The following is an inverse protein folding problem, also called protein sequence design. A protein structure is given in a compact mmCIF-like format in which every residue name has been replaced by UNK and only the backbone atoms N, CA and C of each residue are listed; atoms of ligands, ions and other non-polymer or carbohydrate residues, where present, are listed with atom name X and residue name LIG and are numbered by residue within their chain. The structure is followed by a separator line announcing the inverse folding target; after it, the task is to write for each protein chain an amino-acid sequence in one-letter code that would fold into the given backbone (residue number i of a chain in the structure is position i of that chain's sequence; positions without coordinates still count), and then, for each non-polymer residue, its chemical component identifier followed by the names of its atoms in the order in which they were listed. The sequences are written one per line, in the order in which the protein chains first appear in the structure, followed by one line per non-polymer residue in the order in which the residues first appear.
data_IF_891137098890
#
_entry.id   IF_891137098890
#
_cell.length_a   1.000
_cell.length_b   1.000
_cell.length_c   1.000
_cell.angle_alpha   90.00
_cell.angle_beta   90.00
_cell.angle_gamma   90.00
#
_symmetry.space_group_name_H-M   'P 1'
#
loop_
_entity.id
_entity.type
_entity.pdbx_description
1 polymer ?
#
# COMPACT_ATOMS: atom_id res chain seq x y z
N UNK A 1 21.54 -26.86 -6.32
CA UNK A 1 20.72 -27.68 -6.77
C UNK A 1 20.56 -28.25 -8.04
N UNK A 2 21.72 -27.71 -8.64
CA UNK A 2 21.72 -28.42 -10.64
C UNK A 2 22.55 -29.17 -10.66
N UNK A 3 23.52 -29.58 -9.47
CA UNK A 3 24.21 -30.96 -9.56
C UNK A 3 23.83 -32.20 -8.88
N UNK A 4 22.00 -31.91 -7.95
CA UNK A 4 21.84 -33.23 -7.40
C UNK A 4 20.86 -33.77 -8.12
N UNK A 5 20.87 -35.61 -8.39
CA UNK A 5 20.31 -36.49 -8.87
C UNK A 5 19.18 -37.29 -8.01
N UNK A 6 18.32 -37.82 -8.95
CA UNK A 6 18.27 -38.72 -7.87
C UNK A 6 18.41 -39.83 -7.32
N UNK A 7 18.03 -40.27 -6.23
CA UNK A 7 19.11 -41.19 -5.38
C UNK A 7 19.67 -40.70 -4.39
N UNK A 8 20.35 -39.22 -4.57
CA UNK A 8 21.38 -38.39 -4.03
C UNK A 8 20.69 -38.16 -2.55
N UNK A 9 21.92 -37.83 -1.82
CA UNK A 9 21.81 -37.43 -0.42
C UNK A 9 22.78 -36.44 0.01
N UNK A 10 22.18 -35.03 0.21
CA UNK A 10 22.69 -33.60 0.92
C UNK A 10 23.24 -33.99 1.98
N UNK A 11 24.17 -34.29 2.62
CA UNK A 11 25.39 -34.07 3.84
C UNK A 11 25.44 -32.76 4.25
N UNK A 12 24.66 -32.74 5.78
CA UNK A 12 25.13 -31.51 6.22
C UNK A 12 25.63 -31.62 7.46
N UNK A 13 26.31 -31.01 8.75
CA UNK A 13 26.83 -31.10 10.23
C UNK A 13 25.28 -30.79 10.69
N UNK A 14 24.81 -29.79 10.74
CA UNK A 14 24.00 -29.24 11.23
C UNK A 14 22.89 -28.10 10.55
N UNK A 15 21.45 -28.22 10.90
CA UNK A 15 20.79 -27.69 10.26
C UNK A 15 20.96 -26.00 10.13
N UNK A 16 21.65 -25.20 11.09
CA UNK A 16 21.65 -23.85 10.50
C UNK A 16 22.84 -23.67 9.78
N UNK A 17 23.46 -24.32 9.38
CA UNK A 17 24.18 -24.20 8.09
C UNK A 17 23.74 -24.76 6.78
N UNK A 18 22.56 -24.50 7.01
CA UNK A 18 21.62 -25.27 5.60
C UNK A 18 21.21 -24.03 4.66
N UNK A 19 20.36 -23.05 5.66
CA UNK A 19 19.72 -21.88 5.82
C UNK A 19 19.70 -20.78 5.96
N UNK A 20 19.58 -19.27 5.82
CA UNK A 20 19.29 -18.38 6.45
C UNK A 20 17.52 -18.22 7.92
N UNK A 21 17.24 -19.21 7.22
CA UNK A 21 16.15 -19.21 8.36
C UNK A 21 15.29 -20.16 7.89
N UNK A 22 14.45 -20.59 8.58
CA UNK A 22 13.78 -22.44 9.02
C UNK A 22 13.03 -22.35 7.52
N UNK A 23 12.43 -21.05 7.09
CA UNK A 23 11.67 -21.07 5.77
C UNK A 23 12.69 -21.43 4.61
N UNK A 24 13.72 -20.93 4.99
CA UNK A 24 14.93 -21.45 3.22
C UNK A 24 14.79 -23.14 3.71
N UNK A 25 15.28 -23.17 4.89
CA UNK A 25 15.52 -24.59 4.96
C UNK A 25 14.70 -25.51 4.70
N UNK A 26 13.24 -25.49 4.86
CA UNK A 26 12.06 -25.99 4.36
C UNK A 26 12.21 -26.59 2.95
N UNK A 27 12.10 -24.97 2.51
CA UNK A 27 12.07 -25.00 0.84
C UNK A 27 13.12 -25.58 0.13
N UNK A 28 14.42 -25.66 0.53
CA UNK A 28 15.74 -26.66 -0.12
C UNK A 28 15.05 -27.96 0.39
N UNK A 29 14.50 -28.41 1.37
CA UNK A 29 14.27 -29.78 1.67
C UNK A 29 13.13 -30.30 0.54
N UNK A 30 11.98 -29.20 0.27
CA UNK A 30 11.12 -29.93 -0.82
C UNK A 30 11.24 -29.41 -2.07
N UNK A 31 12.37 -28.96 -2.29
CA UNK A 31 12.98 -28.72 -3.57
C UNK A 31 13.85 -30.46 -3.60
N UNK A 32 14.54 -30.67 -2.57
CA UNK A 32 15.30 -32.29 -2.80
C UNK A 32 14.30 -33.67 -3.06
N UNK A 33 12.96 -33.00 -2.34
CA UNK A 33 12.31 -34.06 -2.29
C UNK A 33 11.41 -34.21 -3.58
N UNK A 34 11.33 -32.71 -4.64
CA UNK A 34 10.62 -33.09 -5.78
C UNK A 34 11.68 -33.83 -6.85
N UNK A 35 12.96 -33.53 -6.17
CA UNK A 35 14.28 -34.14 -7.56
C UNK A 35 14.35 -36.07 -7.10
N UNK A 36 13.78 -36.42 -6.05
CA UNK A 36 13.73 -37.55 -5.21
C UNK A 36 15.13 -37.75 -4.25
N UNK A 37 15.99 -36.67 -4.44
CA UNK A 37 16.92 -36.39 -3.36
C UNK A 37 16.22 -36.61 -2.07
N UNK A 38 17.72 -36.86 -0.54
CA UNK A 38 17.42 -36.39 0.75
C UNK A 38 18.21 -35.58 1.26
N UNK A 39 18.01 -35.32 2.60
CA UNK A 39 18.83 -34.38 3.26
C UNK A 39 19.03 -35.07 4.56
N UNK A 40 20.51 -35.06 4.74
CA UNK A 40 21.17 -36.47 6.26
C UNK A 40 22.04 -35.01 6.75
N UNK A 41 21.45 -34.73 8.44
CA UNK A 41 22.08 -34.20 9.44
C UNK A 41 22.82 -35.01 9.88
N UNK A 42 23.93 -34.96 10.57
CA UNK A 42 24.85 -35.05 11.05
C UNK A 42 24.68 -35.47 12.96
N UNK A 43 24.91 -34.06 13.13
CA UNK A 43 24.43 -32.80 14.70
C UNK A 43 22.86 -32.55 14.51
N UNK A 44 22.06 -33.08 15.04
CA UNK A 44 21.34 -34.36 15.42
C UNK A 44 21.44 -34.98 14.41
N UNK A 45 21.48 -36.20 14.46
CA UNK A 45 21.33 -37.23 13.44
C UNK A 45 20.31 -37.34 13.22
N UNK A 46 19.93 -36.73 11.66
CA UNK A 46 18.06 -36.93 11.43
C UNK A 46 18.41 -37.01 9.80
N UNK A 47 17.39 -37.92 9.34
CA UNK A 47 17.30 -38.15 7.71
C UNK A 47 16.32 -37.78 7.12
N UNK A 48 16.03 -37.10 5.91
CA UNK A 48 14.50 -37.16 5.35
C UNK A 48 14.31 -37.94 4.11
N UNK A 49 14.76 -39.04 4.48
CA UNK A 49 15.09 -40.31 3.49
C UNK A 49 13.62 -41.11 3.71
N UNK A 50 12.72 -41.39 2.87
CA UNK A 50 11.55 -42.31 3.04
C UNK A 50 10.37 -41.99 3.85
N UNK A 51 9.56 -42.27 4.24
CA UNK A 51 7.89 -41.79 4.41
C UNK A 51 8.30 -41.35 5.80
N UNK A 52 9.07 -41.63 6.74
CA UNK A 52 9.63 -41.14 8.18
C UNK A 52 10.40 -39.79 8.20
N UNK A 53 11.46 -39.60 7.16
CA UNK A 53 11.71 -38.25 6.67
C UNK A 53 10.79 -37.11 6.49
N UNK A 54 9.77 -37.24 5.94
CA UNK A 54 8.63 -36.12 5.55
C UNK A 54 8.03 -35.74 7.52
N UNK A 55 8.27 -36.59 8.14
CA UNK A 55 7.08 -36.35 9.46
C UNK A 55 8.36 -35.36 10.21
N UNK A 56 9.45 -36.30 10.22
CA UNK A 56 10.88 -35.28 10.83
C UNK A 56 10.56 -33.90 10.48
N UNK A 57 10.57 -33.82 9.28
CA UNK A 57 10.41 -32.36 8.26
C UNK A 57 9.78 -31.43 9.16
N UNK A 58 8.33 -31.89 9.17
CA UNK A 58 7.31 -31.24 9.61
C UNK A 58 7.42 -30.64 11.00
N UNK A 59 7.81 -31.75 11.82
CA UNK A 59 8.20 -31.33 13.27
C UNK A 59 8.88 -30.64 13.43
N UNK A 60 10.03 -30.65 12.65
CA UNK A 60 11.19 -29.58 12.62
C UNK A 60 10.96 -28.15 12.61
N UNK A 61 10.22 -28.29 11.18
CA UNK A 61 9.52 -26.85 10.90
C UNK A 61 8.45 -26.32 12.35
N UNK A 62 7.54 -26.92 12.85
CA UNK A 62 7.15 -27.07 13.65
C UNK A 62 7.57 -25.84 14.98
N UNK A 63 8.32 -26.47 15.18
CA UNK A 63 9.28 -26.13 16.63
C UNK A 63 10.27 -25.16 16.15
N UNK A 64 10.37 -25.11 15.17
CA UNK A 64 11.33 -23.98 14.58
C UNK A 64 10.18 -22.57 14.53
N UNK A 65 8.91 -22.78 13.88
CA UNK A 65 8.61 -21.72 13.79
C UNK A 65 7.55 -21.10 15.44
N UNK A 66 7.70 -22.42 16.57
CA UNK A 66 7.22 -21.85 17.77
C UNK A 66 8.69 -21.02 18.22
N UNK A 67 9.34 -21.31 18.34
CA UNK A 67 10.84 -20.51 19.20
C UNK A 67 10.94 -19.18 18.23
N UNK A 68 10.88 -18.88 16.97
CA UNK A 68 10.19 -17.94 16.80
C UNK A 68 9.70 -16.72 17.42
N UNK A 69 8.72 -17.93 17.27
CA UNK A 69 6.96 -16.90 17.97
C UNK A 69 7.35 -16.57 19.35
N UNK A 70 8.11 -17.31 20.02
CA UNK A 70 8.22 -17.05 21.50
C UNK A 70 9.01 -15.96 21.60
N UNK A 71 9.96 -16.06 20.79
CA UNK A 71 11.41 -14.95 20.70
C UNK A 71 10.56 -13.54 20.52
N UNK A 72 9.80 -13.30 19.32
CA UNK A 72 8.99 -12.15 19.60
C UNK A 72 8.33 -11.61 20.33
N UNK A 73 7.76 -12.71 21.23
CA UNK A 73 6.98 -12.57 22.23
C UNK A 73 7.52 -12.22 23.18
N UNK A 74 8.77 -12.80 23.69
CA UNK A 74 9.65 -12.23 24.52
C UNK A 74 10.09 -10.25 24.47
N UNK A 75 10.52 -10.54 23.10
CA UNK A 75 10.67 -8.97 22.74
C UNK A 75 9.33 -8.20 22.90
N UNK A 76 8.44 -8.15 22.80
CA UNK A 76 7.11 -7.21 22.28
C UNK A 76 6.84 -7.01 23.97
N UNK A 77 6.93 -8.39 24.84
CA UNK A 77 6.81 -7.71 26.48
C UNK A 77 7.82 -6.95 26.95
N UNK A 78 9.10 -7.16 26.20
CA UNK A 78 10.16 -6.28 26.89
C UNK A 78 9.97 -4.67 26.36
N UNK A 79 9.65 -4.67 24.57
CA UNK A 79 9.34 -3.51 24.41
C UNK A 79 7.99 -2.88 25.25
N UNK A 80 7.18 -3.62 25.58
CA UNK A 80 6.21 -3.09 26.07
C UNK A 80 6.29 -2.36 28.00
N UNK A 81 7.50 -3.36 28.45
CA UNK A 81 7.65 -2.95 30.08
C UNK A 81 8.32 -1.97 29.36
N UNK A 82 9.75 -1.50 28.67
CA UNK A 82 10.46 -0.52 28.49
C UNK A 82 9.46 0.66 28.09
N UNK A 83 8.10 0.68 27.53
CA UNK A 83 7.46 1.49 27.15
C UNK A 83 6.79 2.00 28.14
N UNK A 84 6.23 1.47 28.92
CA UNK A 84 5.85 1.65 30.63
C UNK A 84 6.74 2.72 30.86
N UNK A 85 8.03 1.99 31.44
CA UNK A 85 9.04 2.91 32.04
C UNK A 85 9.52 4.39 31.52
N UNK A 86 9.06 4.63 30.35
CA UNK A 86 9.48 5.47 29.60
C UNK A 86 10.60 5.76 28.73
N UNK A 87 11.15 4.61 28.67
CA UNK A 87 12.95 4.23 28.67
C UNK A 87 12.78 4.94 27.06
N UNK A 88 11.68 4.48 25.79
CA UNK A 88 11.71 4.70 24.25
C UNK A 88 11.16 6.78 24.01
N UNK A 89 12.58 7.23 24.26
CA UNK A 89 12.50 8.50 24.00
C UNK A 89 12.78 9.00 22.46
N UNK A 90 12.38 8.18 21.44
CA UNK A 90 12.97 8.33 20.61
C UNK A 90 14.39 8.66 19.82
N UNK A 91 14.63 8.40 18.42
CA UNK A 91 16.03 9.00 18.21
C UNK A 91 16.36 10.73 18.79
N UNK A 92 17.09 10.68 19.30
CA UNK A 92 18.42 11.71 19.74
C UNK A 92 18.00 12.92 18.65
N UNK A 93 17.87 13.93 18.58
CA UNK A 93 17.89 14.43 17.75
C UNK A 93 19.34 15.52 17.98
N UNK A 94 19.87 15.61 16.30
CA UNK A 94 20.93 15.77 16.38
C UNK A 94 21.55 17.77 16.15
N UNK A 95 20.68 18.03 16.45
CA UNK A 95 20.82 19.93 16.50
C UNK A 95 19.58 20.17 17.57
N UNK A 96 19.83 21.40 18.35
CA UNK A 96 19.07 22.10 19.29
C UNK A 96 18.27 22.84 18.52
N UNK A 97 16.67 22.51 18.70
CA UNK A 97 16.20 23.57 18.20
C UNK A 97 16.13 24.79 19.00
N UNK A 98 16.70 25.05 19.70
CA UNK A 98 16.87 26.35 20.37
C UNK A 98 18.01 27.02 19.60
N UNK A 99 18.95 26.44 19.07
CA UNK A 99 19.99 26.96 18.19
C UNK A 99 19.37 27.58 16.84
N UNK A 100 18.70 26.45 16.45
CA UNK A 100 17.98 26.72 14.83
C UNK A 100 17.25 28.51 15.55
N UNK A 101 16.43 28.58 16.08
CA UNK A 101 15.40 29.59 16.68
C UNK A 101 16.27 30.74 16.95
N UNK A 102 17.65 30.98 17.56
CA UNK A 102 18.69 31.93 17.79
C UNK A 102 19.31 32.31 16.43
N UNK A 103 19.53 31.10 15.61
CA UNK A 103 19.91 32.01 14.42
C UNK A 103 19.04 32.68 13.24
N UNK A 104 18.00 31.92 13.43
CA UNK A 104 16.53 32.80 12.62
C UNK A 104 16.33 34.17 13.13
N UNK A 105 16.28 34.26 14.35
CA UNK A 105 16.49 35.60 15.06
C UNK A 105 16.95 36.37 14.69
N UNK A 106 18.63 36.00 14.79
CA UNK A 106 19.44 36.99 14.62
C UNK A 106 19.55 37.27 12.69
N UNK A 107 18.48 37.33 11.81
CA UNK A 107 17.87 37.27 10.49
C UNK A 107 18.41 36.56 9.75
N UNK A 108 19.03 35.33 9.80
CA UNK A 108 20.35 34.17 9.13
C UNK A 108 18.80 33.62 8.18
N UNK A 109 18.92 33.66 6.73
CA UNK A 109 17.92 32.46 6.23
C UNK A 109 17.88 30.84 6.52
N UNK A 110 16.13 30.87 6.21
CA UNK A 110 16.49 29.24 7.01
C UNK A 110 17.13 28.27 5.97
N UNK A 111 17.57 28.68 4.50
CA UNK A 111 18.42 27.85 3.79
C UNK A 111 19.98 28.12 4.50
N UNK A 112 20.53 28.70 5.02
CA UNK A 112 21.63 29.21 5.78
C UNK A 112 22.24 28.82 6.92
N UNK A 113 20.83 28.78 7.58
CA UNK A 113 20.99 27.94 9.00
C UNK A 113 20.87 26.55 8.67
N UNK A 114 19.98 25.90 8.02
CA UNK A 114 20.31 24.21 7.51
C UNK A 114 21.29 23.99 7.17
N UNK A 115 22.32 24.70 6.49
CA UNK A 115 23.76 24.40 5.69
C UNK A 115 24.51 24.66 6.73
N UNK A 116 24.64 25.60 7.61
CA UNK A 116 25.47 25.73 8.66
C UNK A 116 25.20 24.93 9.87
N UNK A 117 24.34 24.49 9.61
CA UNK A 117 24.15 23.35 10.95
C UNK A 117 23.67 21.81 10.20
N UNK A 118 24.73 21.75 9.07
CA UNK A 118 24.44 20.16 8.26
C UNK A 118 23.34 19.35 8.33
N UNK A 119 21.57 20.53 8.85
CA UNK A 119 20.31 19.19 8.10
C UNK A 119 19.88 19.52 7.14
N UNK A 120 18.83 18.67 7.40
CA UNK A 120 17.87 19.21 6.21
C UNK A 120 17.05 20.63 6.18
N UNK A 121 16.71 20.85 5.05
CA UNK A 121 15.70 22.31 5.70
C UNK A 121 14.30 22.12 6.16
N UNK A 122 14.24 21.12 6.11
CA UNK A 122 12.86 20.10 6.78
C UNK A 122 12.97 20.35 8.77
N UNK A 123 14.63 19.86 9.12
CA UNK A 123 14.63 19.69 10.29
C UNK A 123 14.82 21.04 10.84
N UNK A 124 14.86 22.29 10.16
CA UNK A 124 15.13 23.70 10.12
C UNK A 124 13.64 24.43 10.59
N UNK A 125 12.67 23.82 9.53
CA UNK A 125 11.05 24.19 9.89
C UNK A 125 10.21 23.34 10.93
N UNK A 126 10.96 22.25 11.09
CA UNK A 126 10.18 21.09 12.27
C UNK A 126 10.62 21.61 13.54
N UNK A 127 11.91 22.45 13.76
CA UNK A 127 12.07 23.09 14.72
C UNK A 127 11.31 24.21 15.43
N UNK A 128 10.34 24.93 13.88
CA UNK A 128 9.57 26.47 14.14
C UNK A 128 7.99 25.70 14.45
N UNK A 129 8.03 24.47 14.23
CA UNK A 129 6.03 24.27 14.73
C UNK A 129 5.32 24.33 13.36
N UNK A 130 6.43 24.87 12.20
CA UNK A 130 5.55 25.46 10.68
C UNK A 130 5.08 23.97 10.23
N UNK A 131 5.26 22.83 10.18
CA UNK A 131 5.20 21.54 9.45
C UNK A 131 4.37 20.70 10.92
N UNK A 132 2.93 20.31 10.79
CA UNK A 132 2.04 19.42 11.49
C UNK A 132 2.75 18.34 11.49
N UNK A 133 3.38 17.62 12.60
CA UNK A 133 4.30 16.56 13.09
C UNK A 133 3.73 15.60 12.70
N UNK A 134 2.31 15.33 12.06
CA UNK A 134 1.39 14.22 11.20
C UNK A 134 0.94 14.80 10.68
N UNK A 135 1.55 14.42 9.25
CA UNK A 135 0.34 14.24 7.74
C UNK A 135 -0.54 12.64 8.35
N UNK A 136 -1.40 13.24 9.30
CA UNK A 136 -1.84 12.08 9.31
C UNK A 136 -2.58 11.71 7.92
N UNK A 137 -2.34 10.01 7.81
CA UNK A 137 -3.06 9.54 6.46
C UNK A 137 -4.66 10.65 6.54
N UNK A 138 -4.99 11.03 5.32
CA UNK A 138 -5.79 11.69 5.47
C UNK A 138 -7.13 11.13 5.83
N UNK A 139 -7.88 11.74 6.83
CA UNK A 139 -9.22 10.75 7.71
C UNK A 139 -9.70 10.50 6.19
N UNK A 140 -10.57 9.52 6.21
CA UNK A 140 -10.97 9.51 4.46
C UNK A 140 -11.53 10.35 3.70
N UNK A 141 -11.24 10.55 2.70
CA UNK A 141 -11.20 11.96 1.89
C UNK A 141 -12.94 12.41 2.02
N UNK A 142 -12.88 13.54 2.14
CA UNK A 142 -14.13 14.11 2.15
C UNK A 142 -14.83 13.55 1.41
N UNK A 143 -16.09 12.59 1.21
CA UNK A 143 -17.07 12.08 -0.27
C UNK A 143 -18.45 12.87 -0.44
N UNK A 144 -18.70 13.45 -1.85
CA UNK A 144 -19.75 13.94 -2.00
C UNK A 144 -20.63 12.66 -2.54
N UNK A 145 -22.07 12.71 -2.21
CA UNK A 145 -22.70 11.86 -2.83
C UNK A 145 -23.60 12.67 -4.33
N UNK A 146 -23.35 12.64 -5.34
CA UNK A 146 -23.85 12.97 -7.10
C UNK A 146 -24.82 11.94 -7.82
N UNK A 147 -25.56 12.95 -7.97
CA UNK A 147 -26.36 12.23 -8.96
C UNK A 147 -25.81 12.59 -10.13
N UNK A 148 -26.12 11.83 -11.32
CA UNK A 148 -25.55 11.97 -12.90
C UNK A 148 -26.74 11.24 -13.84
N UNK A 149 -27.00 12.32 -14.56
CA UNK A 149 -28.21 11.65 -14.97
C UNK A 149 -27.03 11.60 -17.17
N UNK A 150 -27.30 10.66 -17.46
CA UNK A 150 -26.08 10.50 -18.68
C UNK A 150 -27.04 9.58 -20.10
N UNK A 151 -27.30 10.82 -20.81
CA UNK A 151 -27.52 10.31 -22.16
C UNK A 151 -26.49 9.71 -23.30
N UNK A 152 -26.32 8.77 -23.93
CA UNK A 152 -25.43 8.36 -25.02
C UNK A 152 -26.07 8.54 -26.27
N UNK A 153 -25.68 9.23 -26.78
CA UNK A 153 -26.39 9.02 -28.50
C UNK A 153 -25.31 8.23 -29.51
N UNK A 154 -25.49 7.95 -30.44
CA UNK A 154 -24.63 7.97 -32.05
C UNK A 154 -24.50 8.94 -32.92
N UNK A 155 -23.62 9.85 -33.61
CA UNK A 155 -23.55 10.27 -34.47
C UNK A 155 -24.47 9.83 -35.05
N UNK A 156 -24.36 8.92 -35.85
CA UNK A 156 -25.34 8.67 -36.91
C UNK A 156 -26.75 7.71 -36.68
N UNK A 157 -27.46 7.29 -37.59
CA UNK A 157 -28.46 6.37 -36.93
C UNK A 157 -28.16 4.83 -37.02
N UNK A 158 -27.18 4.36 -37.66
CA UNK A 158 -26.61 3.02 -38.18
C UNK A 158 -25.59 2.94 -37.28
N UNK A 159 -25.20 3.99 -36.60
CA UNK A 159 -24.33 3.64 -35.54
C UNK A 159 -24.48 2.40 -34.54
N UNK A 160 -23.23 1.93 -34.41
CA UNK A 160 -23.32 0.52 -33.23
C UNK A 160 -22.60 0.90 -31.61
N UNK A 161 -21.96 1.97 -31.65
CA UNK A 161 -21.02 2.38 -30.28
C UNK A 161 -21.86 3.02 -29.39
N UNK A 162 -23.21 3.43 -29.58
CA UNK A 162 -24.01 3.64 -27.88
C UNK A 162 -23.96 2.35 -27.21
N UNK A 163 -24.29 1.37 -27.25
CA UNK A 163 -24.43 0.38 -26.20
C UNK A 163 -22.87 -0.22 -25.38
N UNK A 164 -21.45 -0.79 -26.30
CA UNK A 164 -19.95 -0.19 -25.97
C UNK A 164 -20.20 0.94 -25.25
N UNK A 165 -20.08 1.87 -25.56
CA UNK A 165 -19.88 3.48 -25.00
C UNK A 165 -20.38 3.41 -23.39
N UNK A 166 -21.49 2.89 -23.53
CA UNK A 166 -22.39 3.20 -22.18
C UNK A 166 -22.01 1.71 -21.01
N UNK A 167 -21.56 0.81 -21.72
CA UNK A 167 -20.96 -0.21 -21.21
C UNK A 167 -19.43 0.40 -20.46
N UNK A 168 -18.75 0.44 -21.60
CA UNK A 168 -16.93 1.62 -20.66
C UNK A 168 -17.30 2.33 -19.83
N UNK A 169 -18.28 3.18 -20.29
CA UNK A 169 -18.60 4.29 -19.15
C UNK A 169 -19.22 3.93 -17.82
N UNK A 170 -19.78 2.79 -17.60
CA UNK A 170 -20.70 2.46 -17.06
C UNK A 170 -19.70 1.46 -15.93
N UNK A 171 -18.70 0.92 -16.08
CA UNK A 171 -17.91 0.07 -15.71
C UNK A 171 -16.46 1.17 -15.63
N UNK A 172 -16.05 2.35 -15.88
CA UNK A 172 -15.34 2.97 -15.16
C UNK A 172 -16.01 3.64 -14.30
N UNK A 173 -16.97 4.46 -13.70
CA UNK A 173 -17.91 4.62 -12.93
C UNK A 173 -18.40 3.84 -11.57
N UNK A 174 -18.29 2.55 -11.90
CA UNK A 174 -18.42 1.62 -11.10
C UNK A 174 -17.05 1.21 -10.04
N UNK A 175 -15.73 1.34 -10.88
CA UNK A 175 -14.44 0.74 -10.62
C UNK A 175 -13.91 2.30 -9.96
N UNK A 176 -14.12 3.18 -10.33
CA UNK A 176 -14.11 4.60 -9.59
C UNK A 176 -14.39 5.06 -8.91
N UNK A 177 -15.91 5.44 -9.18
CA UNK A 177 -16.39 5.53 -7.79
C UNK A 177 -18.29 5.45 -7.30
N UNK A 178 -17.85 3.95 -7.41
CA UNK A 178 -18.61 3.43 -6.46
C UNK A 178 -20.17 3.27 -6.50
N UNK A 179 -20.12 3.87 -8.23
CA UNK A 179 -21.60 4.08 -8.70
C UNK A 179 -22.51 3.30 -8.33
N UNK A 180 -23.68 3.66 -8.27
CA UNK A 180 -25.30 2.42 -8.37
C UNK A 180 -26.14 3.12 -9.25
N UNK A 181 -26.47 2.33 -9.91
CA UNK A 181 -27.45 2.47 -10.63
C UNK A 181 -29.14 2.89 -10.15
N UNK A 182 -29.65 3.99 -10.60
CA UNK A 182 -30.92 4.19 -9.73
C UNK A 182 -31.66 4.02 -11.46
N UNK A 183 -31.90 4.02 -12.23
CA UNK A 183 -32.44 4.16 -13.36
C UNK A 183 -31.67 3.58 -14.66
N UNK A 184 -32.21 3.92 -16.01
CA UNK A 184 -32.01 3.80 -17.18
C UNK A 184 -30.88 4.62 -17.57
N UNK A 185 -30.89 5.78 -16.97
CA UNK A 185 -30.06 7.00 -17.61
C UNK A 185 -29.40 7.63 -16.30
N UNK A 186 -30.16 7.07 -14.87
CA UNK A 186 -29.54 7.64 -13.56
C UNK A 186 -28.98 6.83 -12.89
N UNK A 187 -27.81 7.50 -12.19
CA UNK A 187 -26.59 7.14 -11.89
C UNK A 187 -26.40 7.85 -10.42
N UNK A 188 -26.07 7.32 -9.13
CA UNK A 188 -25.68 7.86 -8.23
C UNK A 188 -24.04 7.58 -7.80
N UNK A 189 -23.23 8.49 -7.77
CA UNK A 189 -21.69 8.62 -7.43
C UNK A 189 -21.07 8.88 -6.56
N UNK A 190 -19.80 8.29 -5.77
CA UNK A 190 -19.42 8.39 -4.78
C UNK A 190 -17.95 9.11 -4.98
N UNK A 191 -17.90 10.68 -4.88
CA UNK A 191 -16.75 11.61 -5.24
C UNK A 191 -16.12 12.00 -4.06
N UNK A 192 -14.67 11.44 -4.32
CA UNK A 192 -13.81 12.20 -2.73
C UNK A 192 -13.47 12.70 -3.48
N UNK A 193 -12.84 14.08 -3.04
CA UNK A 193 -12.03 15.15 -2.97
C UNK A 193 -11.70 15.65 -1.54
N UNK A 194 -10.53 16.67 -2.33
CA UNK A 194 -9.52 17.07 -0.83
C UNK A 194 -9.74 18.64 -0.93
N UNK A 195 -10.28 19.22 -0.01
CA UNK A 195 -10.74 20.59 0.20
C UNK A 195 -9.36 21.65 0.59
N UNK A 196 -8.41 21.23 0.48
CA UNK A 196 -7.37 21.84 1.04
C UNK A 196 -7.05 22.70 -0.22
N UNK A 197 -5.99 23.49 -0.07
CA UNK A 197 -5.63 24.48 -0.89
C UNK A 197 -4.64 23.84 -2.25
N UNK A 198 -4.35 22.78 -1.21
CA UNK A 198 -3.33 22.02 -2.42
C UNK A 198 -3.73 20.43 -3.02
N UNK A 199 -4.77 20.40 -2.66
CA UNK A 199 -5.89 18.98 -3.43
C UNK A 199 -6.86 19.16 -4.08
N UNK A 200 -7.42 17.99 -4.56
CA UNK A 200 -8.47 18.57 -5.89
C UNK A 200 -9.84 18.63 -5.40
N UNK A 201 -10.27 19.70 -5.94
CA UNK A 201 -11.52 20.29 -5.42
C UNK A 201 -12.61 19.19 -6.28
N UNK A 202 -13.58 19.53 -5.72
CA UNK A 202 -14.93 18.45 -5.84
C UNK A 202 -15.21 19.23 -7.19
N UNK A 203 -15.44 20.11 -7.44
CA UNK A 203 -15.05 20.91 -9.11
C UNK A 203 -14.42 20.27 -10.09
N UNK A 204 -12.67 20.30 -9.91
CA UNK A 204 -12.04 19.63 -10.22
C UNK A 204 -12.28 18.19 -11.02
N UNK A 205 -12.75 17.87 -9.81
CA UNK A 205 -12.80 16.04 -9.89
C UNK A 205 -14.12 15.80 -11.23
N UNK A 206 -14.63 16.73 -10.61
CA UNK A 206 -16.21 16.29 -11.61
C UNK A 206 -15.67 16.83 -13.04
N UNK A 207 -15.03 18.06 -13.70
CA UNK A 207 -14.58 18.43 -14.96
C UNK A 207 -13.70 16.95 -15.67
N UNK A 208 -12.61 16.65 -14.54
CA UNK A 208 -12.27 15.40 -14.90
C UNK A 208 -12.70 13.92 -15.10
N UNK A 209 -13.71 13.57 -14.35
CA UNK A 209 -14.91 12.83 -14.91
C UNK A 209 -15.10 13.32 -16.34
N UNK A 210 -15.95 14.15 -16.21
CA UNK A 210 -16.85 14.42 -17.68
C UNK A 210 -15.99 14.36 -19.01
N UNK A 211 -15.08 15.26 -18.70
CA UNK A 211 -13.47 14.84 -19.60
C UNK A 211 -13.64 13.20 -20.22
N UNK A 212 -13.11 12.16 -19.02
CA UNK A 212 -13.27 11.32 -19.19
C UNK A 212 -14.18 10.30 -19.75
N UNK A 213 -15.56 10.48 -19.65
CA UNK A 213 -16.97 10.44 -19.94
C UNK A 213 -16.63 10.54 -21.23
N UNK A 214 -15.99 11.53 -21.82
CA UNK A 214 -16.65 12.19 -22.87
C UNK A 214 -16.06 11.95 -24.30
N UNK A 215 -14.22 11.68 -23.83
CA UNK A 215 -13.57 10.91 -24.47
C UNK A 215 -13.99 9.27 -24.59
N UNK A 216 -14.67 8.77 -23.94
CA UNK A 216 -14.65 7.15 -23.93
C UNK A 216 -16.18 7.59 -25.04
N UNK A 217 -17.09 8.35 -24.77
CA UNK A 217 -17.98 8.03 -25.72
C UNK A 217 -17.23 8.69 -27.52
N UNK A 218 -17.03 9.64 -27.36
CA UNK A 218 -15.96 10.33 -28.48
C UNK A 218 -15.34 8.95 -29.20
N UNK A 219 -14.81 8.28 -29.02
CA UNK A 219 -14.06 7.02 -28.98
C UNK A 219 -14.77 5.94 -29.35
N UNK A 220 -15.92 5.99 -29.18
CA UNK A 220 -17.15 5.03 -29.43
C UNK A 220 -17.66 5.49 -30.71
N UNK A 221 -17.61 6.86 -31.51
CA UNK A 221 -18.37 7.70 -32.36
C UNK A 221 -19.58 8.26 -31.61
N UNK A 222 -19.82 8.44 -30.75
CA UNK A 222 -21.20 9.01 -29.87
C UNK A 222 -20.66 10.69 -29.27
N UNK A 223 -22.48 11.06 -29.24
CA UNK A 223 -22.40 12.25 -28.11
C UNK A 223 -22.70 11.65 -26.91
N UNK A 224 -22.71 12.76 -26.24
CA UNK A 224 -22.84 12.67 -24.77
C UNK A 224 -23.47 14.25 -23.92
N UNK A 225 -24.78 13.67 -23.14
CA UNK A 225 -24.93 14.87 -22.48
C UNK A 225 -25.05 14.32 -21.26
N UNK A 226 -24.98 14.91 -19.89
CA UNK A 226 -25.01 14.79 -18.37
C UNK A 226 -25.18 15.62 -18.05
N UNK A 227 -26.03 15.23 -17.17
CA UNK A 227 -26.02 16.04 -15.81
C UNK A 227 -25.60 16.42 -14.55
N UNK A 228 -25.06 16.46 -13.88
CA UNK A 228 -24.49 16.34 -12.28
C UNK A 228 -24.99 17.30 -11.24
N UNK A 229 -25.52 16.74 -10.07
CA UNK A 229 -26.00 17.42 -8.98
C UNK A 229 -25.62 16.29 -7.72
N UNK A 230 -25.21 17.74 -6.82
CA UNK A 230 -24.77 17.16 -5.16
C UNK A 230 -26.47 16.78 -4.87
N UNK A 231 -26.26 15.67 -4.10
CA UNK A 231 -27.08 14.99 -3.22
C UNK A 231 -26.94 15.19 -2.05
N UNK A 232 -27.59 16.35 -1.09
CA UNK A 232 -27.62 16.55 0.47
C UNK A 232 -26.66 17.82 0.79
N UNK A 233 -26.39 18.77 -0.17
CA UNK A 233 -25.48 19.85 0.27
C UNK A 233 -25.72 20.87 -0.68
N UNK A 234 -25.19 22.38 -0.50
CA UNK A 234 -25.51 23.18 -1.68
C UNK A 234 -25.40 22.87 -3.05
N UNK A 235 -26.57 23.51 -3.39
CA UNK A 235 -27.29 22.78 -5.02
C UNK A 235 -26.41 23.63 -6.09
N UNK A 236 -25.11 23.02 -6.29
CA UNK A 236 -24.10 22.97 -7.21
C UNK A 236 -24.42 21.97 -7.99
N UNK A 237 -24.84 22.29 -9.38
CA UNK A 237 -24.65 21.67 -10.57
C UNK A 237 -24.08 21.76 -12.03
N UNK A 238 -23.67 20.81 -12.32
CA UNK A 238 -22.42 20.83 -13.75
C UNK A 238 -22.83 20.29 -14.71
#
# INVERSE_FOLDING_TARGET
MQFMHTGDELVVLRLDRLGRSTRDVLNLVHELDEKGASLRILEPEVTTAGDMGRMVITILGMVADMELKFIKDRQRAGIEAARAEGVYKGRKKNVDDDEIRRRLAAGASKARVARDLKVSRMTVYRALDIIPSQTKLPEKPPTASIALHLIIENFNKRGRGRKPARERIEAMLERDYAMVKNGNCDYKLTVAYDPDPDGISLDEEIQSLLSEMFNIAESYNCSMEADIYEVGGQQRSW
#
